data_IF_625746755427
#
_entry.id   IF_625746755427
#
_cell.length_a   1.000
_cell.length_b   1.000
_cell.length_c   1.000
_cell.angle_alpha   90.00
_cell.angle_beta   90.00
_cell.angle_gamma   90.00
#
_symmetry.space_group_name_H-M   'P 1'
#
loop_
_entity.id
_entity.type
_entity.pdbx_description
1 polymer ?
#
# COMPACT_ATOMS: atom_id res chain seq x y z
N UNK A 1 33.52 64.34 -26.59
CA UNK A 1 32.56 64.13 -27.94
C UNK A 1 31.81 62.98 -27.34
N UNK A 2 30.09 63.59 -27.41
CA UNK A 2 29.16 62.53 -27.49
C UNK A 2 28.84 61.74 -26.46
N UNK A 3 27.78 62.25 -25.27
CA UNK A 3 26.87 61.19 -24.80
C UNK A 3 26.37 60.14 -25.05
N UNK A 4 26.00 59.45 -24.60
CA UNK A 4 24.86 58.30 -24.87
C UNK A 4 24.22 57.68 -23.27
N UNK A 5 23.04 58.59 -22.84
CA UNK A 5 22.33 57.40 -21.85
C UNK A 5 21.71 56.57 -22.33
N UNK A 6 21.31 55.17 -21.63
CA UNK A 6 20.01 54.29 -20.95
C UNK A 6 20.16 53.52 -20.07
N UNK A 7 19.47 53.71 -19.38
CA UNK A 7 19.03 53.30 -18.35
C UNK A 7 18.25 51.81 -18.27
N UNK A 8 18.33 50.66 -18.12
CA UNK A 8 17.42 49.46 -17.93
C UNK A 8 17.60 48.61 -16.65
N UNK A 9 16.99 49.10 -15.99
CA UNK A 9 16.34 48.07 -15.00
C UNK A 9 15.99 46.99 -15.24
N UNK A 10 16.48 45.83 -15.48
CA UNK A 10 15.40 44.70 -16.04
C UNK A 10 15.61 43.27 -14.56
N UNK A 11 14.71 43.92 -13.97
CA UNK A 11 14.56 42.77 -12.71
C UNK A 11 14.28 41.10 -13.19
N UNK A 12 14.95 40.35 -12.81
CA UNK A 12 15.64 39.27 -13.51
C UNK A 12 14.42 38.31 -12.03
N UNK A 13 12.88 38.32 -12.61
CA UNK A 13 12.52 37.43 -11.73
C UNK A 13 12.78 35.79 -11.23
N UNK A 14 13.54 35.73 -10.27
CA UNK A 14 13.44 34.12 -9.88
C UNK A 14 12.09 33.33 -10.26
N UNK A 15 12.21 32.66 -11.35
CA UNK A 15 10.72 31.88 -10.68
C UNK A 15 11.06 30.38 -10.29
N UNK A 16 10.89 30.53 -8.96
CA UNK A 16 10.81 29.42 -8.07
C UNK A 16 9.69 28.65 -8.45
N UNK A 17 10.21 27.51 -8.94
CA UNK A 17 9.46 26.40 -9.34
C UNK A 17 9.18 25.94 -8.10
N UNK A 18 8.61 26.33 -7.36
CA UNK A 18 7.88 25.25 -5.79
C UNK A 18 7.29 24.58 -6.65
N UNK A 19 7.74 23.22 -6.40
CA UNK A 19 7.08 21.85 -6.56
C UNK A 19 5.84 21.69 -5.30
N UNK A 20 4.89 22.11 -6.05
CA UNK A 20 3.81 22.42 -5.33
C UNK A 20 4.47 21.17 -4.48
N UNK A 21 3.51 20.51 -3.48
CA UNK A 21 3.36 18.95 -2.54
C UNK A 21 2.35 18.65 -3.09
N UNK A 22 2.41 16.99 -4.14
CA UNK A 22 0.95 16.82 -4.80
C UNK A 22 0.37 16.37 -3.28
N UNK A 23 -0.63 17.20 -3.37
CA UNK A 23 -2.01 17.33 -2.90
C UNK A 23 -1.81 15.61 -2.20
N UNK A 24 -1.14 15.44 -1.05
CA UNK A 24 -2.02 13.55 -0.82
C UNK A 24 -3.27 13.30 -0.35
N UNK A 25 -3.27 12.42 -1.88
CA UNK A 25 -5.16 12.28 -1.77
C UNK A 25 -5.05 11.29 -0.35
N UNK A 26 -6.08 12.15 0.39
CA UNK A 26 -6.19 11.45 1.88
C UNK A 26 -7.05 10.51 2.35
N UNK A 27 -6.87 9.41 2.78
CA UNK A 27 -7.62 8.03 3.16
C UNK A 27 -7.26 7.16 1.29
N UNK A 28 -6.11 7.23 1.45
CA UNK A 28 -5.36 6.17 -0.07
C UNK A 28 -4.54 5.34 0.88
N UNK A 29 -4.24 4.21 0.10
CA UNK A 29 -3.49 3.20 0.59
C UNK A 29 -2.81 2.35 -0.61
N UNK A 30 -1.26 2.46 -1.00
CA UNK A 30 -0.59 1.34 -1.81
C UNK A 30 0.06 0.45 -1.28
N UNK A 31 0.16 -0.53 -1.70
CA UNK A 31 0.60 -2.00 -1.18
C UNK A 31 1.34 -2.99 -1.81
N UNK A 32 2.01 -3.50 -1.43
CA UNK A 32 2.73 -5.25 -2.25
C UNK A 32 2.73 -6.43 -1.20
N UNK A 33 2.79 -7.21 -1.50
CA UNK A 33 2.84 -8.45 -0.48
C UNK A 33 4.05 -9.29 -1.44
N UNK A 34 4.84 -10.04 -1.36
CA UNK A 34 5.44 -10.70 -1.07
C UNK A 34 5.94 -11.73 -0.91
N UNK A 35 5.46 -13.14 -1.69
CA UNK A 35 4.94 -14.72 -1.25
C UNK A 35 5.72 -15.64 -2.41
N UNK A 36 6.05 -16.48 -1.74
CA UNK A 36 6.95 -17.81 -2.68
C UNK A 36 7.71 -17.38 -4.18
N UNK A 37 8.07 -16.08 -4.18
CA UNK A 37 8.64 -14.94 -5.24
C UNK A 37 7.69 -14.72 -5.93
N UNK A 38 6.77 -14.46 -5.55
CA UNK A 38 5.89 -13.70 -6.63
C UNK A 38 5.30 -12.27 -5.75
N UNK A 39 5.23 -11.18 -7.02
CA UNK A 39 5.29 -10.02 -6.09
C UNK A 39 3.45 -9.32 -6.61
N UNK A 40 2.47 -9.10 -5.28
CA UNK A 40 1.30 -8.96 -5.86
C UNK A 40 1.36 -7.17 -5.35
N UNK A 41 1.26 -6.39 -6.46
CA UNK A 41 1.12 -5.30 -5.83
C UNK A 41 -0.29 -4.22 -6.27
N UNK A 42 -1.34 -3.93 -5.31
CA UNK A 42 -1.49 -2.30 -5.78
C UNK A 42 -1.51 -0.86 -5.18
N UNK A 43 -2.57 -0.26 -5.83
CA UNK A 43 -2.02 1.27 -6.04
C UNK A 43 -3.64 1.98 -5.43
N UNK A 44 -3.79 3.06 -4.87
CA UNK A 44 -5.22 3.77 -4.48
C UNK A 44 -6.44 3.05 -4.09
N UNK A 45 -5.65 2.27 -2.89
CA UNK A 45 -6.99 1.74 -2.13
C UNK A 45 -7.34 2.95 -1.07
N UNK A 46 -8.77 2.81 -1.09
CA UNK A 46 -9.37 3.84 -0.56
C UNK A 46 -9.54 2.87 1.25
N UNK A 47 -9.14 4.11 1.95
CA UNK A 47 -9.04 3.89 3.56
C UNK A 47 -10.17 4.61 4.40
N UNK A 48 -11.24 4.19 4.84
CA UNK A 48 -12.13 4.93 5.77
C UNK A 48 -11.49 6.26 6.55
N UNK A 49 -10.36 5.99 7.13
CA UNK A 49 -9.62 7.73 7.56
C UNK A 49 -8.08 7.48 7.19
N UNK A 50 -6.95 8.70 8.09
CA UNK A 50 -6.08 8.36 7.78
C UNK A 50 -5.25 7.92 9.02
N UNK A 51 -4.12 7.07 8.88
CA UNK A 51 -3.23 6.81 10.36
C UNK A 51 -2.66 8.45 10.80
N UNK A 52 -2.96 8.26 12.22
CA UNK A 52 -2.82 7.48 13.51
C UNK A 52 -4.40 6.96 13.74
N UNK A 53 -5.73 7.27 13.13
CA UNK A 53 -6.92 7.00 13.65
C UNK A 53 -6.72 5.23 13.07
N UNK A 54 -7.51 4.72 13.58
CA UNK A 54 -7.89 2.74 13.30
C UNK A 54 -8.47 3.45 12.15
N UNK A 55 -8.48 2.67 10.80
CA UNK A 55 -9.10 2.70 9.44
C UNK A 55 -9.52 1.17 8.94
N UNK A 56 -10.09 0.73 7.97
CA UNK A 56 -10.70 -0.37 7.24
C UNK A 56 -10.36 0.57 6.25
N UNK A 57 -9.14 -0.81 5.33
CA UNK A 57 -9.28 -0.79 3.81
C UNK A 57 -10.00 -1.41 3.21
N UNK A 58 -11.03 -0.84 1.86
CA UNK A 58 -11.94 -0.96 1.01
C UNK A 58 -11.35 -2.11 0.25
N UNK A 59 -11.82 -3.44 0.61
CA UNK A 59 -11.67 -4.24 -0.38
C UNK A 59 -11.98 -4.13 -2.37
N UNK A 60 -12.90 -3.28 -2.23
CA UNK A 60 -13.61 -3.08 -3.39
C UNK A 60 -12.78 -2.25 -4.21
N UNK A 61 -12.24 -0.97 -3.75
CA UNK A 61 -10.98 -0.13 -4.40
C UNK A 61 -9.22 -1.03 -4.68
N UNK A 62 -9.10 -2.21 -3.45
CA UNK A 62 -8.07 -2.95 -3.94
C UNK A 62 -8.31 -3.87 -5.15
N UNK A 63 -9.68 -4.53 -5.13
CA UNK A 63 -9.97 -5.85 -6.13
C UNK A 63 -10.16 -4.81 -7.76
N UNK A 64 -9.78 -5.73 -9.00
CA UNK A 64 -10.57 -5.51 -10.08
C UNK A 64 -12.07 -5.73 -9.73
N UNK A 65 -12.68 -4.72 -10.75
CA UNK A 65 -12.65 -4.00 -11.31
C UNK A 65 -12.71 -2.52 -11.07
N UNK A 66 -13.12 -2.62 -9.66
CA UNK A 66 -12.77 -1.59 -8.32
C UNK A 66 -11.80 -0.41 -8.59
N UNK A 67 -10.41 -1.72 -8.79
CA UNK A 67 -9.04 -1.26 -7.87
C UNK A 67 -7.70 -2.14 -9.19
N UNK A 68 -6.76 -2.27 -8.95
CA UNK A 68 -6.05 -2.46 -9.87
C UNK A 68 -4.82 -3.45 -8.80
N UNK A 69 -5.15 -4.67 -8.31
CA UNK A 69 -4.50 -5.84 -7.72
C UNK A 69 -3.93 -6.64 -8.53
N UNK A 70 -2.90 -6.86 -8.59
CA UNK A 70 -1.82 -7.40 -9.76
C UNK A 70 -0.89 -8.42 -9.25
N UNK A 71 -0.58 -9.28 -9.74
CA UNK A 71 0.73 -10.37 -9.33
C UNK A 71 1.90 -10.48 -10.43
N UNK A 72 2.99 -10.19 -10.35
CA UNK A 72 3.95 -10.04 -11.50
C UNK A 72 4.13 -11.70 -12.31
N UNK A 73 3.56 -12.32 -11.84
CA UNK A 73 4.08 -14.12 -12.26
C UNK A 73 2.16 -14.37 -12.84
N UNK A 74 1.35 -13.67 -12.86
CA UNK A 74 -0.08 -13.65 -13.54
C UNK A 74 -0.57 -14.73 -12.60
N UNK A 75 -0.82 -14.93 -11.13
CA UNK A 75 -1.59 -15.42 -10.28
C UNK A 75 -2.54 -14.61 -9.98
N UNK A 76 -3.45 -14.62 -10.21
CA UNK A 76 -4.56 -14.01 -9.91
C UNK A 76 -5.41 -14.29 -8.39
N UNK A 77 -4.85 -13.05 -7.60
CA UNK A 77 -5.35 -12.86 -6.23
C UNK A 77 -6.59 -11.55 -5.73
N UNK A 78 -7.27 -11.90 -5.13
CA UNK A 78 -8.29 -11.62 -4.52
C UNK A 78 -8.38 -11.17 -3.08
N UNK A 79 -8.63 -10.33 -2.64
CA UNK A 79 -9.44 -9.74 -1.17
C UNK A 79 -10.27 -9.70 -0.62
N UNK A 80 -10.78 -10.87 0.00
CA UNK A 80 -11.92 -11.26 0.41
C UNK A 80 -12.80 -10.74 1.87
N UNK A 81 -11.67 -10.16 2.32
CA UNK A 81 -12.61 -8.93 3.53
C UNK A 81 -12.07 -7.98 3.27
N UNK A 82 -12.42 -6.63 3.92
CA UNK A 82 -11.62 -5.29 4.22
C UNK A 82 -11.25 -5.06 5.76
N UNK A 83 -9.55 -5.32 5.93
CA UNK A 83 -8.90 -5.01 6.90
C UNK A 83 -9.38 -3.49 7.77
N UNK A 84 -9.24 -4.12 9.34
CA UNK A 84 -9.41 -3.05 10.09
C UNK A 84 -7.59 -2.97 10.45
N UNK A 85 -6.92 -1.82 10.22
CA UNK A 85 -6.00 -1.46 10.89
C UNK A 85 -5.94 -0.33 12.18
N UNK A 86 -5.09 -1.25 13.36
CA UNK A 86 -4.97 -0.14 14.21
C UNK A 86 -3.49 0.24 14.40
N UNK A 87 -3.03 1.83 14.73
CA UNK A 87 -1.86 2.07 15.01
C UNK A 87 -1.64 2.23 16.25
N UNK A 88 -0.34 1.82 16.42
CA UNK A 88 0.45 2.39 17.82
C UNK A 88 1.66 2.84 17.80
N UNK A 89 1.01 4.55 17.79
CA UNK A 89 2.49 5.57 17.53
C UNK A 89 3.52 5.48 18.30
N UNK A 90 3.35 5.20 19.61
CA UNK A 90 4.73 5.11 20.48
C UNK A 90 5.41 3.82 20.45
N UNK A 91 4.85 2.58 19.75
CA UNK A 91 5.83 1.70 19.10
C UNK A 91 5.88 1.82 17.95
N UNK A 92 5.81 2.50 17.00
CA UNK A 92 6.06 2.67 15.51
C UNK A 92 4.99 1.48 15.02
N UNK A 93 4.23 1.05 15.35
CA UNK A 93 3.30 -0.35 14.67
C UNK A 93 2.43 -0.06 14.17
N UNK A 94 1.71 -0.37 13.31
CA UNK A 94 0.26 -0.68 12.52
C UNK A 94 -0.08 -2.66 12.50
N UNK A 95 -1.41 -2.80 13.22
CA UNK A 95 -1.42 -3.86 13.51
C UNK A 95 -3.04 -4.36 12.32
N UNK A 96 -2.87 -5.07 11.31
CA UNK A 96 -4.41 -5.36 10.66
C UNK A 96 -4.62 -6.32 11.52
N UNK A 97 -6.18 -6.56 11.41
CA UNK A 97 -7.15 -7.60 12.43
C UNK A 97 -6.84 -9.06 11.53
N UNK A 98 -7.13 -8.98 10.01
CA UNK A 98 -7.04 -10.12 9.49
C UNK A 98 -7.07 -9.57 8.02
N UNK A 99 -6.29 -10.68 7.40
CA UNK A 99 -6.11 -10.28 6.11
C UNK A 99 -6.44 -11.39 5.25
N UNK A 100 -7.43 -11.74 4.62
CA UNK A 100 -8.25 -13.09 4.33
C UNK A 100 -8.56 -13.00 2.51
N UNK A 101 -6.99 -13.75 1.84
CA UNK A 101 -7.12 -13.85 0.23
C UNK A 101 -7.19 -15.34 -0.20
N UNK A 102 -7.97 -14.83 -1.75
CA UNK A 102 -8.03 -15.80 -2.65
C UNK A 102 -7.03 -16.03 -3.29
N UNK A 103 -6.30 -17.25 -3.70
CA UNK A 103 -5.66 -17.00 -4.57
C UNK A 103 -5.39 -18.07 -5.90
N UNK A 104 -5.92 -17.97 -6.95
CA UNK A 104 -5.67 -18.70 -7.99
C UNK A 104 -4.54 -19.02 -9.23
N UNK A 105 -4.50 -20.48 -8.94
CA UNK A 105 -3.13 -20.50 -9.99
C UNK A 105 -3.62 -21.98 -10.89
N UNK A 106 -4.06 -21.85 -12.06
CA UNK A 106 -4.34 -23.18 -12.92
C UNK A 106 -5.60 -24.05 -12.86
N UNK A 107 -6.48 -22.93 -12.45
CA UNK A 107 -8.03 -23.62 -12.05
C UNK A 107 -8.27 -24.03 -10.71
N UNK A 108 -6.53 -24.21 -9.80
CA UNK A 108 -7.04 -24.20 -8.23
C UNK A 108 -7.19 -23.26 -7.84
N UNK A 109 -8.11 -22.56 -6.88
CA UNK A 109 -8.16 -21.58 -5.66
C UNK A 109 -8.04 -21.98 -4.63
N UNK A 110 -7.46 -21.32 -3.71
CA UNK A 110 -6.73 -21.91 -2.07
C UNK A 110 -6.93 -20.48 -1.70
N UNK A 111 -7.72 -20.53 -0.15
CA UNK A 111 -8.10 -18.94 0.03
C UNK A 111 -6.98 -19.31 1.57
N UNK A 112 -6.44 -18.29 1.90
CA UNK A 112 -5.16 -17.85 2.87
C UNK A 112 -5.91 -16.97 4.21
N UNK A 113 -5.49 -17.05 5.54
CA UNK A 113 -5.40 -16.00 6.02
C UNK A 113 -4.48 -15.88 6.68
N UNK A 114 -4.17 -14.42 7.17
CA UNK A 114 -3.23 -14.20 8.54
C UNK A 114 -4.31 -13.35 9.03
N UNK A 115 -3.98 -13.82 10.44
CA UNK A 115 -4.48 -12.52 11.61
C UNK A 115 -3.54 -11.71 12.58
N UNK A 116 -3.95 -10.76 13.20
CA UNK A 116 -2.93 -9.93 13.52
C UNK A 116 -1.57 -9.65 13.10
N UNK A 117 -1.99 -9.17 11.51
CA UNK A 117 -0.55 -8.57 10.63
C UNK A 117 -0.20 -7.80 11.21
N UNK A 118 1.23 -7.56 11.86
CA UNK A 118 1.91 -6.80 12.76
C UNK A 118 2.65 -5.85 11.56
N UNK A 119 2.71 -4.84 10.89
CA UNK A 119 3.67 -3.64 10.31
C UNK A 119 4.48 -3.11 11.35
N UNK A 120 5.82 -2.20 10.93
CA UNK A 120 6.73 -1.95 11.76
C UNK A 120 7.07 -0.38 10.53
N UNK A 121 6.54 0.79 11.28
CA UNK A 121 6.65 1.82 10.35
C UNK A 121 7.86 2.34 10.19
N UNK A 122 8.61 2.89 8.92
CA UNK A 122 9.29 3.37 8.42
C UNK A 122 9.77 4.67 9.31
N UNK A 123 10.73 4.76 9.92
CA UNK A 123 11.02 6.22 10.23
C UNK A 123 10.01 6.98 10.64
N UNK A 124 9.85 8.33 9.84
CA UNK A 124 9.05 9.39 10.23
C UNK A 124 7.58 9.26 9.34
N UNK A 125 7.63 8.59 8.20
CA UNK A 125 6.56 8.23 7.07
C UNK A 125 5.38 7.63 7.74
N UNK A 126 4.39 7.15 6.99
CA UNK A 126 2.92 6.43 6.74
C UNK A 126 3.92 5.04 6.38
N UNK A 127 4.89 4.88 6.08
CA UNK A 127 5.11 3.33 5.46
C UNK A 127 5.52 2.52 6.25
N UNK A 128 4.83 1.37 5.83
CA UNK A 128 4.94 0.26 7.18
C UNK A 128 5.11 -1.11 6.44
N UNK A 129 6.06 -1.59 7.08
CA UNK A 129 6.66 -2.55 6.53
C UNK A 129 6.47 -4.32 7.42
N UNK A 130 6.20 -5.66 7.13
CA UNK A 130 6.21 -6.58 8.08
C UNK A 130 6.36 -8.13 7.28
N UNK A 131 6.01 -9.06 8.03
CA UNK A 131 6.59 -9.94 7.88
C UNK A 131 7.79 -10.48 8.35
N UNK A 132 8.19 -11.87 8.32
CA UNK A 132 7.44 -12.94 7.46
C UNK A 132 6.12 -13.40 8.08
N UNK A 133 4.77 -13.61 7.56
CA UNK A 133 3.59 -14.28 8.13
C UNK A 133 3.68 -15.73 7.81
N UNK A 134 2.79 -16.17 8.79
CA UNK A 134 2.44 -17.47 8.08
C UNK A 134 0.88 -17.55 8.08
N UNK A 135 0.17 -17.92 7.01
CA UNK A 135 -1.08 -17.82 6.32
C UNK A 135 -1.53 -19.02 6.56
N UNK A 136 -2.62 -19.28 6.97
CA UNK A 136 -3.30 -20.58 7.74
C UNK A 136 -4.15 -20.72 6.25
N UNK A 137 -4.43 -21.72 5.85
CA UNK A 137 -5.36 -22.16 4.79
C UNK A 137 -6.95 -22.50 5.40
N UNK A 138 -7.64 -21.41 5.22
CA UNK A 138 -8.99 -21.28 5.22
C UNK A 138 -9.99 -22.34 4.30
N UNK A 139 -9.80 -22.31 3.17
CA UNK A 139 -10.44 -23.36 2.18
C UNK A 139 -9.15 -23.70 0.91
N UNK A 140 -9.67 -25.14 0.22
CA UNK A 140 -8.87 -25.36 -1.06
C UNK A 140 -8.18 -26.36 -0.36
N UNK A 141 -8.89 -27.67 -1.23
CA UNK A 141 -8.55 -28.98 -0.67
C UNK A 141 -7.07 -29.56 -1.11
N UNK A 142 -6.71 -29.28 -2.53
CA UNK A 142 -5.48 -29.44 -3.08
C UNK A 142 -4.24 -28.06 -2.65
N UNK A 143 -4.27 -27.42 -1.59
CA UNK A 143 -3.67 -25.97 -1.26
C UNK A 143 -2.89 -26.77 0.35
N UNK A 144 -1.41 -26.51 0.44
CA UNK A 144 -1.02 -26.59 1.67
C UNK A 144 -1.71 -25.93 2.95
N UNK A 145 -1.36 -26.40 3.80
CA UNK A 145 -1.93 -26.04 5.09
C UNK A 145 -2.15 -24.62 5.47
N UNK A 146 -0.88 -24.33 5.40
CA UNK A 146 -0.22 -23.05 5.58
C UNK A 146 0.42 -22.46 4.51
N UNK A 147 1.04 -21.00 4.30
CA UNK A 147 2.02 -20.34 3.49
C UNK A 147 2.31 -19.28 4.15
N UNK A 148 4.09 -19.01 3.76
CA UNK A 148 4.84 -18.03 4.00
C UNK A 148 4.58 -16.85 3.25
N UNK A 149 3.69 -15.66 3.89
CA UNK A 149 4.61 -14.45 3.39
C UNK A 149 5.54 -13.62 3.61
N UNK A 150 6.75 -13.60 2.49
CA UNK A 150 8.04 -13.46 2.91
C UNK A 150 7.67 -11.64 3.17
N UNK A 151 7.36 -11.03 2.65
CA UNK A 151 7.29 -9.08 3.46
C UNK A 151 5.86 -8.94 2.82
N UNK A 152 5.20 -7.73 3.91
CA UNK A 152 3.88 -7.50 3.32
C UNK A 152 4.45 -5.42 3.61
N UNK A 153 3.95 -4.69 2.55
CA UNK A 153 3.79 -3.08 2.60
C UNK A 153 2.90 -2.42 2.65
N UNK A 154 2.72 -1.65 3.60
CA UNK A 154 1.42 -0.42 3.21
C UNK A 154 1.97 0.96 3.48
N UNK A 155 1.58 2.03 2.57
CA UNK A 155 1.78 3.59 2.74
C UNK A 155 0.54 4.11 2.49
N UNK A 156 0.69 4.19 3.36
CA UNK A 156 -0.62 5.27 3.26
C UNK A 156 -0.46 7.13 3.09
N UNK A 157 -1.33 7.54 2.45
CA UNK A 157 -1.16 8.79 2.06
C UNK A 157 -2.85 9.31 2.65
#
# INVERSE_FOLDING_TARGET
>A
MRHRKLTALAALAVIFAGAQPAHAASNLVDGSITAAGAVCSWTNGRTSANPPRTLTIDRASINPPGGNLRCGDGTAVTLNNSPTVTFNDSNATGTADAVDVSVSLIGITCRYRVSNAVFTRQGTTRDYVGGPYTASRVSGFLCPSTTTIDQARLSFR
#
